data_IF_113174693183
#
_entry.id   IF_113174693183
#
_cell.length_a   1.000
_cell.length_b   1.000
_cell.length_c   1.000
_cell.angle_alpha   90.00
_cell.angle_beta   90.00
_cell.angle_gamma   90.00
#
_symmetry.space_group_name_H-M   'P 1'
#
loop_
_entity.id
_entity.type
_entity.pdbx_description
1 polymer ?
#
# COMPACT_ATOMS: atom_id res chain seq x y z
N UNK A 1 -5.30 4.67 21.73
CA UNK A 1 -3.95 5.49 21.67
C UNK A 1 -3.28 4.21 20.42
N UNK A 2 -2.73 5.73 19.54
CA UNK A 2 -2.13 5.50 17.82
C UNK A 2 -1.01 4.83 19.00
N UNK A 3 -0.24 3.24 18.04
CA UNK A 3 1.46 2.98 18.19
C UNK A 3 1.85 3.63 16.97
N UNK A 4 2.71 4.04 17.33
CA UNK A 4 3.54 4.29 16.29
C UNK A 4 4.23 3.56 15.55
N UNK A 5 4.27 3.70 14.61
CA UNK A 5 4.85 2.77 13.43
C UNK A 5 6.02 2.41 13.88
N UNK A 6 6.17 1.30 14.19
CA UNK A 6 7.56 0.84 14.43
C UNK A 6 8.02 0.29 12.89
N UNK A 7 8.98 0.80 12.35
CA UNK A 7 10.08 0.27 11.15
C UNK A 7 9.89 -0.95 10.98
N UNK A 8 9.27 -1.61 9.89
CA UNK A 8 9.09 -3.38 9.50
C UNK A 8 7.21 -4.10 10.04
N UNK A 9 6.39 -2.72 9.91
CA UNK A 9 4.79 -3.28 9.19
C UNK A 9 4.81 -2.73 7.94
N UNK A 10 4.32 -3.99 7.60
CA UNK A 10 4.09 -3.95 6.14
C UNK A 10 2.38 -5.13 5.36
N UNK A 11 1.84 -4.38 4.57
CA UNK A 11 0.60 -5.03 4.51
C UNK A 11 0.21 -4.42 3.01
N UNK A 12 -0.21 -6.12 2.46
CA UNK A 12 -0.28 -6.05 0.83
C UNK A 12 -1.81 -6.46 1.03
N UNK A 13 -2.02 -5.55 -0.36
CA UNK A 13 -3.22 -5.22 -0.45
C UNK A 13 -3.77 -5.60 -1.85
N UNK A 14 -4.76 -6.31 -2.49
CA UNK A 14 -5.56 -7.04 -3.24
C UNK A 14 -6.62 -5.91 -4.20
N UNK A 15 -6.48 -6.40 -5.15
CA UNK A 15 -7.81 -5.21 -6.15
C UNK A 15 -8.70 -5.25 -5.39
N UNK A 16 -9.33 -5.94 -4.32
CA UNK A 16 -10.35 -5.55 -3.89
C UNK A 16 -10.61 -4.69 -2.63
N UNK A 17 -8.97 -4.39 -2.07
CA UNK A 17 -8.96 -3.64 -0.51
C UNK A 17 -9.82 -3.06 -0.82
N UNK A 18 -10.69 -2.27 0.31
CA UNK A 18 -11.57 -1.53 0.89
C UNK A 18 -10.30 -0.18 1.34
N UNK A 19 -10.57 0.80 0.69
CA UNK A 19 -9.66 2.14 0.95
C UNK A 19 -10.41 3.36 1.23
N UNK A 20 -9.89 4.44 2.39
CA UNK A 20 -10.96 5.05 2.88
C UNK A 20 -10.23 6.06 3.44
N UNK A 21 -10.63 7.32 3.42
CA UNK A 21 -9.51 8.87 3.55
C UNK A 21 -10.80 8.93 5.03
N UNK A 22 -10.12 9.57 6.19
CA UNK A 22 -11.31 10.03 7.37
C UNK A 22 -10.38 11.23 7.78
N UNK A 23 -11.15 12.42 7.07
CA UNK A 23 -10.13 13.61 8.04
C UNK A 23 -10.48 13.30 9.59
N UNK A 24 -9.38 13.76 10.37
CA UNK A 24 -9.51 14.51 11.49
C UNK A 24 -9.38 16.31 12.02
N UNK A 25 -10.50 16.53 11.95
CA UNK A 25 -11.26 17.71 12.39
C UNK A 25 -10.34 18.41 12.99
N UNK A 26 -9.87 17.62 14.40
CA UNK A 26 -8.63 18.65 15.42
C UNK A 26 -7.47 19.02 14.84
N UNK A 27 -6.79 18.21 14.05
CA UNK A 27 -5.10 17.96 13.66
C UNK A 27 -4.67 18.08 12.60
N UNK A 28 -5.41 18.35 11.68
CA UNK A 28 -5.55 19.14 10.08
C UNK A 28 -4.75 17.80 9.61
N UNK A 29 -5.08 16.23 10.00
CA UNK A 29 -4.76 15.19 9.59
C UNK A 29 -5.76 14.27 9.18
N UNK A 30 -5.44 13.24 8.31
CA UNK A 30 -5.90 12.50 7.58
C UNK A 30 -5.59 10.79 7.77
N UNK A 31 -6.84 10.14 8.75
CA UNK A 31 -6.28 8.91 8.54
C UNK A 31 -6.70 7.74 7.48
N UNK A 32 -6.05 7.29 6.46
CA UNK A 32 -5.71 6.34 5.68
C UNK A 32 -6.23 5.28 6.37
N UNK A 33 -7.05 4.52 5.79
CA UNK A 33 -7.44 3.16 6.30
C UNK A 33 -7.82 2.24 5.12
N UNK A 34 -6.99 1.32 4.86
CA UNK A 34 -6.79 0.08 4.43
C UNK A 34 -7.59 -0.97 5.27
N UNK A 35 -8.47 -1.75 3.99
CA UNK A 35 -9.06 -3.11 4.61
C UNK A 35 -10.70 -2.41 5.33
N UNK A 36 -11.72 -3.79 5.42
CA UNK A 36 -12.87 -3.60 6.31
C UNK A 36 -12.45 -3.75 7.78
N UNK A 37 -13.95 -3.75 8.66
CA UNK A 37 -13.98 -3.82 9.98
C UNK A 37 -13.31 -4.75 11.00
N UNK A 38 -12.93 -5.80 10.01
CA UNK A 38 -12.12 -7.02 10.64
C UNK A 38 -10.81 -7.29 10.94
N UNK A 39 -10.47 -6.49 9.80
CA UNK A 39 -8.74 -6.48 9.94
C UNK A 39 -8.50 -4.80 8.68
N UNK A 40 -8.56 -3.66 9.57
CA UNK A 40 -8.18 -2.50 8.90
C UNK A 40 -6.49 -2.39 9.70
N UNK A 41 -6.43 -1.54 8.47
CA UNK A 41 -4.70 -0.95 8.68
C UNK A 41 -4.78 0.61 8.38
N UNK A 42 -4.29 1.26 9.50
CA UNK A 42 -4.87 2.64 9.47
C UNK A 42 -3.40 3.60 9.69
N UNK A 43 -3.10 4.50 8.64
CA UNK A 43 -1.96 5.39 8.64
C UNK A 43 -2.39 6.65 8.97
N UNK A 44 -2.31 7.70 10.23
CA UNK A 44 -2.54 8.86 10.68
C UNK A 44 -1.14 9.68 9.76
N UNK A 45 -1.37 10.28 8.62
CA UNK A 45 -1.08 11.19 7.33
C UNK A 45 -1.04 12.71 8.29
N UNK A 46 0.28 13.44 7.77
CA UNK A 46 -0.59 15.43 7.92
C UNK A 46 -0.30 15.29 6.42
N UNK A 47 -0.84 16.80 5.92
CA UNK A 47 -0.81 17.70 4.72
C UNK A 47 0.29 17.35 3.86
N UNK A 48 1.54 17.28 4.46
CA UNK A 48 2.81 17.26 3.80
C UNK A 48 3.13 15.80 3.01
N UNK A 49 2.68 15.08 4.14
CA UNK A 49 2.89 13.40 3.46
C UNK A 49 2.01 13.07 2.60
N UNK A 50 0.38 13.53 2.92
CA UNK A 50 -0.59 13.59 2.22
C UNK A 50 -0.22 13.47 0.19
N UNK A 51 0.16 14.95 0.61
CA UNK A 51 0.60 15.71 -0.70
C UNK A 51 1.70 14.97 -1.21
N UNK A 52 2.81 14.28 -0.85
CA UNK A 52 3.96 13.62 -1.04
C UNK A 52 3.33 12.30 -2.06
N UNK A 53 2.53 11.34 -1.07
CA UNK A 53 1.74 10.35 -1.55
C UNK A 53 1.04 10.55 -3.10
N UNK A 54 0.40 12.06 -3.06
CA UNK A 54 -0.87 11.92 -3.85
C UNK A 54 -0.04 12.35 -5.38
N UNK A 55 1.14 13.32 -5.07
CA UNK A 55 2.41 13.09 -6.31
C UNK A 55 3.13 12.15 -6.72
N UNK A 56 3.35 11.42 -5.84
CA UNK A 56 4.48 10.06 -6.26
C UNK A 56 3.63 9.08 -7.05
N UNK A 57 2.21 8.91 -6.34
CA UNK A 57 1.47 7.90 -6.32
C UNK A 57 0.91 8.01 -8.03
N UNK A 58 0.66 8.56 -8.91
CA UNK A 58 0.81 8.18 -10.11
C UNK A 58 1.74 7.95 -11.29
N UNK A 59 2.88 8.43 -10.69
CA UNK A 59 4.11 7.79 -10.96
C UNK A 59 4.39 6.49 -11.08
N UNK A 60 3.94 5.84 -9.81
CA UNK A 60 4.23 4.99 -9.46
C UNK A 60 3.30 3.98 -9.43
N UNK A 61 2.02 4.23 -10.11
CA UNK A 61 0.82 3.78 -10.72
C UNK A 61 1.40 3.30 -12.15
N UNK A 62 1.91 4.36 -12.72
CA UNK A 62 2.33 3.99 -14.23
C UNK A 62 3.41 3.20 -14.51
N UNK A 63 4.29 2.95 -13.77
CA UNK A 63 5.37 2.01 -13.03
C UNK A 63 4.94 0.65 -13.60
N UNK A 64 4.15 0.38 -12.16
CA UNK A 64 3.57 -0.95 -12.65
C UNK A 64 2.89 -1.31 -13.33
N UNK A 65 1.87 -0.39 -14.27
CA UNK A 65 1.00 -0.80 -15.13
C UNK A 65 1.80 -1.02 -16.32
N UNK A 66 2.83 -0.19 -16.53
CA UNK A 66 3.50 -0.57 -17.53
C UNK A 66 4.66 -1.93 -17.85
N UNK A 67 4.58 -2.74 -16.87
CA UNK A 67 5.36 -3.89 -16.47
C UNK A 67 4.53 -5.23 -16.42
N UNK A 68 3.90 -5.80 -17.12
CA UNK A 68 2.77 -6.76 -17.20
C UNK A 68 3.30 -7.67 -16.90
N UNK A 69 4.83 -7.91 -17.07
CA UNK A 69 5.46 -9.64 -17.29
C UNK A 69 7.03 -10.11 -16.49
N UNK A 70 6.57 -9.21 -14.75
CA UNK A 70 7.17 -10.10 -13.82
C UNK A 70 6.35 -10.47 -12.73
N UNK A 71 5.11 -10.68 -13.20
CA UNK A 71 4.38 -11.45 -11.80
C UNK A 71 4.21 -12.87 -12.93
N UNK A 72 4.82 -13.67 -13.38
CA UNK A 72 4.90 -14.80 -13.80
C UNK A 72 6.00 -15.46 -14.67
N UNK A 73 7.26 -15.39 -13.33
CA UNK A 73 7.94 -16.72 -13.52
C UNK A 73 8.54 -17.44 -12.23
N UNK A 74 8.25 -18.66 -11.73
CA UNK A 74 9.07 -19.37 -10.72
C UNK A 74 9.69 -20.23 -11.63
N UNK A 75 11.41 -19.65 -11.89
CA UNK A 75 12.33 -20.70 -12.74
C UNK A 75 12.79 -21.48 -11.54
N UNK A 76 12.02 -22.97 -11.92
CA UNK A 76 12.16 -24.03 -11.66
C UNK A 76 13.43 -24.55 -12.15
N UNK A 77 14.59 -24.80 -12.05
CA UNK A 77 15.44 -25.53 -13.10
C UNK A 77 15.45 -26.56 -13.51
N UNK A 78 14.48 -27.34 -14.68
CA UNK A 78 14.20 -28.84 -15.06
C UNK A 78 15.77 -29.83 -15.25
N UNK A 79 15.71 -30.73 -14.16
CA UNK A 79 16.44 -31.50 -14.06
C UNK A 79 16.47 -32.59 -15.37
N UNK A 80 17.29 -32.40 -16.05
CA UNK A 80 17.07 -33.21 -17.57
C UNK A 80 17.67 -34.74 -16.97
N UNK A 81 17.25 -35.96 -17.44
CA UNK A 81 18.00 -37.31 -16.99
C UNK A 81 18.32 -37.47 -18.70
N UNK A 82 19.53 -38.20 -18.38
CA UNK A 82 20.20 -39.15 -18.91
C UNK A 82 21.48 -39.70 -17.95
#
# INVERSE_FOLDING_TARGET
MFDQLTIGAWVITTADCPVRFVPNPQDHRVTLILGDTHREFEICLDTATLAAILRHGADALAAISANPAAAMTPSEPQSKPS
#
